data_IF_913571400113
#
_entry.id   IF_913571400113
#
_cell.length_a   1.000
_cell.length_b   1.000
_cell.length_c   1.000
_cell.angle_alpha   90.00
_cell.angle_beta   90.00
_cell.angle_gamma   90.00
#
_symmetry.space_group_name_H-M   'P 1'
#
loop_
_entity.id
_entity.type
_entity.pdbx_description
1 polymer ?
#
# COMPACT_ATOMS: atom_id res chain seq x y z
N UNK A 1 13.83 -17.46 -8.16
CA UNK A 1 12.92 -16.74 -7.48
C UNK A 1 12.89 -16.47 -6.01
N UNK A 2 13.20 -15.20 -5.93
CA UNK A 2 13.40 -14.67 -4.40
C UNK A 2 12.00 -14.85 -3.54
N UNK A 3 11.92 -15.60 -2.87
CA UNK A 3 11.09 -15.73 -1.60
C UNK A 3 10.39 -14.33 -0.71
N UNK A 4 9.65 -13.61 -1.00
CA UNK A 4 9.30 -12.81 0.46
C UNK A 4 9.28 -13.13 1.60
N UNK A 5 9.06 -12.29 2.80
CA UNK A 5 9.07 -12.25 3.96
C UNK A 5 8.10 -10.98 4.42
N UNK A 6 7.35 -11.41 5.18
CA UNK A 6 7.01 -10.10 6.12
C UNK A 6 7.34 -8.57 5.71
N UNK A 7 9.15 -8.92 6.50
CA UNK A 7 10.11 -7.76 6.53
C UNK A 7 10.36 -6.92 5.31
N UNK A 8 9.91 -7.74 4.22
CA UNK A 8 9.91 -6.95 2.60
C UNK A 8 8.64 -6.16 2.54
N UNK A 9 7.42 -6.45 3.18
CA UNK A 9 5.93 -5.89 3.45
C UNK A 9 6.45 -4.76 4.08
N UNK A 10 7.29 -4.81 5.41
CA UNK A 10 7.43 -3.60 6.13
C UNK A 10 8.18 -3.11 5.64
N UNK A 11 9.43 -3.27 5.08
CA UNK A 11 10.46 -2.05 4.50
C UNK A 11 10.12 -1.40 2.99
N UNK A 12 8.95 -2.32 2.38
CA UNK A 12 7.98 -1.12 1.36
C UNK A 12 7.30 -0.21 1.30
N UNK A 13 6.40 -0.82 2.78
CA UNK A 13 5.78 0.17 3.34
C UNK A 13 6.23 1.58 4.42
N UNK A 14 7.57 1.65 4.96
CA UNK A 14 8.05 2.39 5.46
C UNK A 14 8.51 3.33 4.19
N UNK A 15 9.31 2.67 2.98
CA UNK A 15 9.99 3.76 1.86
C UNK A 15 8.28 4.24 0.80
N UNK A 16 7.27 4.32 1.47
CA UNK A 16 6.42 5.03 0.91
C UNK A 16 5.74 5.82 1.81
N UNK A 17 6.55 6.49 3.26
CA UNK A 17 5.77 6.84 4.64
C UNK A 17 4.67 6.35 5.23
N UNK A 18 4.57 5.02 5.19
CA UNK A 18 3.46 3.94 5.43
C UNK A 18 3.90 2.73 6.29
N UNK A 19 3.16 1.90 6.68
CA UNK A 19 3.38 0.79 7.72
C UNK A 19 2.73 -0.12 7.13
N UNK A 20 3.36 -1.48 6.98
CA UNK A 20 2.70 -2.60 7.26
C UNK A 20 2.11 -2.76 8.68
N UNK A 21 0.66 -3.58 8.79
CA UNK A 21 0.17 -3.54 9.89
C UNK A 21 0.01 -5.36 9.97
N UNK A 22 0.15 -5.65 9.30
CA UNK A 22 0.12 -7.16 9.38
C UNK A 22 1.17 -7.90 9.82
N UNK A 23 1.10 -9.27 10.39
CA UNK A 23 2.01 -9.45 11.34
C UNK A 23 2.90 -10.44 10.40
N UNK A 24 2.43 -11.35 9.48
CA UNK A 24 2.46 -12.90 8.77
C UNK A 24 2.32 -12.17 7.48
N UNK A 25 3.12 -12.92 6.74
CA UNK A 25 3.21 -13.34 5.13
C UNK A 25 3.45 -14.41 4.33
N UNK A 26 2.06 -14.98 4.24
CA UNK A 26 1.82 -16.15 3.69
C UNK A 26 2.00 -16.98 2.27
N UNK A 27 1.83 -15.57 1.31
CA UNK A 27 1.82 -15.72 -0.22
C UNK A 27 1.47 -14.73 -0.58
N UNK A 28 1.78 -14.52 -2.11
CA UNK A 28 1.31 -13.44 -3.24
C UNK A 28 0.20 -13.41 -3.46
N UNK A 29 -1.01 -13.92 -2.80
CA UNK A 29 -2.22 -13.79 -3.02
C UNK A 29 -3.03 -13.50 -1.79
N UNK A 30 -2.55 -13.70 -0.55
CA UNK A 30 -3.05 -13.36 0.91
C UNK A 30 -2.75 -12.07 1.11
N UNK A 31 -4.41 -11.07 1.34
CA UNK A 31 -3.71 -9.60 1.33
C UNK A 31 -3.12 -9.05 3.06
N UNK A 32 -2.20 -8.08 2.77
CA UNK A 32 -1.91 -7.77 3.46
C UNK A 32 -2.67 -5.86 4.18
N UNK A 33 -2.49 -5.87 5.44
CA UNK A 33 -2.96 -4.72 5.81
C UNK A 33 -1.83 -3.36 5.77
N UNK A 34 -2.24 -2.57 4.99
CA UNK A 34 -1.31 -0.84 5.20
C UNK A 34 -1.75 -0.05 5.59
N UNK A 35 -1.30 0.76 5.85
CA UNK A 35 -1.29 2.05 6.63
C UNK A 35 -0.23 3.25 5.98
N UNK A 36 -1.29 4.53 5.24
CA UNK A 36 -0.36 5.66 4.66
C UNK A 36 0.16 6.34 5.49
N UNK A 37 0.99 7.15 5.36
CA UNK A 37 1.31 8.63 6.44
C UNK A 37 -0.15 9.56 6.36
N UNK A 38 -1.20 9.49 5.44
CA UNK A 38 -2.46 10.09 5.83
C UNK A 38 -3.26 9.58 6.78
N UNK A 39 -3.05 7.89 7.29
CA UNK A 39 -3.53 7.09 8.09
C UNK A 39 -4.55 6.63 7.67
N UNK A 40 -5.15 6.30 6.19
CA UNK A 40 -5.70 5.58 5.49
C UNK A 40 -5.28 4.27 5.50
N UNK A 41 -6.07 3.24 5.56
CA UNK A 41 -6.07 2.13 6.05
C UNK A 41 -6.85 1.08 5.07
N UNK A 42 -6.38 0.24 4.67
CA UNK A 42 -6.13 -1.00 2.86
C UNK A 42 -5.95 -2.15 2.91
N UNK A 43 -6.20 -3.00 2.59
CA UNK A 43 -6.31 -4.11 2.35
C UNK A 43 -6.22 -5.16 1.10
N UNK A 44 -4.62 -5.27 0.70
CA UNK A 44 -4.36 -5.65 -0.78
C UNK A 44 -2.60 -6.62 -0.44
N UNK A 45 -2.79 -7.56 -1.68
CA UNK A 45 -1.88 -8.18 -1.42
C UNK A 45 -0.46 -7.82 -1.85
N UNK A 46 0.75 -7.85 -0.97
CA UNK A 46 1.87 -7.66 -1.34
C UNK A 46 2.57 -7.48 -2.96
N UNK A 47 2.15 -8.12 -3.86
CA UNK A 47 2.35 -8.66 -4.76
C UNK A 47 1.48 -7.50 -5.46
N UNK A 48 0.32 -6.58 -5.31
CA UNK A 48 -0.48 -5.76 -5.84
C UNK A 48 0.74 -4.36 -5.85
N UNK A 49 1.03 -4.22 -4.39
CA UNK A 49 1.66 -2.87 -3.83
C UNK A 49 3.06 -2.74 -4.88
N UNK A 50 4.18 -4.05 -5.13
CA UNK A 50 4.99 -3.95 -5.97
C UNK A 50 4.74 -3.85 -7.37
N UNK A 51 3.86 -4.85 -7.94
CA UNK A 51 3.68 -4.27 -9.11
C UNK A 51 2.82 -3.36 -10.20
N UNK A 52 2.05 -2.90 -9.12
CA UNK A 52 1.29 -1.86 -9.36
C UNK A 52 2.02 -0.16 -9.01
N UNK A 53 2.01 0.88 -9.54
CA UNK A 53 2.50 1.82 -9.38
C UNK A 53 1.44 2.96 -8.57
N UNK A 54 0.65 2.53 -7.95
CA UNK A 54 -0.32 2.84 -6.86
C UNK A 54 -0.20 2.39 -5.83
N UNK A 55 0.52 3.22 -4.26
CA UNK A 55 0.35 2.93 -2.97
C UNK A 55 -0.86 2.91 -1.96
N UNK A 56 -1.92 3.91 -2.73
CA UNK A 56 -2.62 4.60 -1.95
C UNK A 56 -3.94 5.13 -2.47
N UNK A 57 -5.07 4.20 -2.54
CA UNK A 57 -5.97 4.60 -3.25
C UNK A 57 -6.67 5.90 -3.20
N UNK A 58 -7.20 5.78 -2.07
CA UNK A 58 -7.41 6.96 -1.32
C UNK A 58 -6.42 8.40 -1.51
N UNK A 59 -5.21 8.18 -1.36
CA UNK A 59 -4.51 9.01 -1.57
C UNK A 59 -4.61 9.61 -3.18
N UNK A 60 -4.35 8.52 -4.15
CA UNK A 60 -4.28 8.72 -5.69
C UNK A 60 -5.97 9.69 -5.92
N UNK A 61 -6.79 9.12 -5.56
CA UNK A 61 -7.94 9.65 -5.62
C UNK A 61 -8.22 11.24 -5.38
N UNK A 62 -7.24 11.75 -4.49
CA UNK A 62 -7.54 13.11 -3.80
C UNK A 62 -6.65 14.42 -4.76
N UNK A 63 -6.39 13.81 -6.05
CA UNK A 63 -5.68 14.13 -7.00
C UNK A 63 -6.41 14.55 -7.86
N UNK A 64 -7.79 13.91 -8.18
CA UNK A 64 -9.14 14.07 -9.08
C UNK A 64 -9.72 14.86 -8.53
N UNK A 65 -10.47 14.98 -7.50
CA UNK A 65 -10.95 16.00 -6.98
C UNK A 65 -11.34 17.57 -6.64
N UNK A 66 -9.58 17.76 -6.91
CA UNK A 66 -9.14 19.38 -6.58
C UNK A 66 -8.69 19.73 -8.26
N UNK A 67 -9.30 19.09 -9.32
CA UNK A 67 -9.37 19.33 -10.62
C UNK A 67 -11.02 20.07 -10.79
N UNK A 68 -11.48 20.11 -9.97
CA UNK A 68 -13.00 20.23 -10.15
C UNK A 68 -13.78 21.16 -9.38
N UNK A 69 -13.09 21.74 -8.16
CA UNK A 69 -13.03 22.97 -7.56
C UNK A 69 -12.66 23.88 -7.54
N UNK A 70 -12.75 24.29 -9.10
CA UNK A 70 -12.30 25.84 -9.55
C UNK A 70 -13.18 26.40 -10.32
N UNK A 71 -13.97 26.08 -10.65
CA UNK A 71 -15.48 26.15 -11.53
C UNK A 71 -16.31 26.82 -10.54
#
# INVERSE_FOLDING_TARGET
MKKLLINDACIIAKKRDGMCLSTEYKDNRTPLVWRCSKNHVWSVPLSRIKNLGQWCSQCAEKYINNRLSLL
#
